data_IF_863437363597
#
_entry.id   IF_863437363597
#
_cell.length_a   1.000
_cell.length_b   1.000
_cell.length_c   1.000
_cell.angle_alpha   90.00
_cell.angle_beta   90.00
_cell.angle_gamma   90.00
#
_symmetry.space_group_name_H-M   'P 1'
#
loop_
_entity.id
_entity.type
_entity.pdbx_description
1 polymer ?
#
# COMPACT_ATOMS: atom_id res chain seq x y z
N UNK A 1 -55.51 16.17 -23.51
CA UNK A 1 -54.31 15.44 -24.22
C UNK A 1 -54.06 14.01 -23.79
N UNK A 2 -54.58 12.60 -23.39
CA UNK A 2 -53.93 11.93 -22.78
C UNK A 2 -53.41 10.71 -23.96
N UNK A 3 -51.90 10.18 -23.53
CA UNK A 3 -51.46 9.20 -24.58
C UNK A 3 -50.76 8.03 -23.75
N UNK A 4 -51.66 7.06 -23.62
CA UNK A 4 -50.90 5.42 -23.32
C UNK A 4 -49.57 5.14 -24.03
N UNK A 5 -48.93 4.43 -23.16
CA UNK A 5 -48.01 3.97 -23.80
C UNK A 5 -48.46 1.84 -23.34
N UNK A 6 -48.25 1.14 -23.55
CA UNK A 6 -48.27 -0.10 -23.24
C UNK A 6 -46.69 -0.92 -23.71
N UNK A 7 -46.27 -1.57 -22.77
CA UNK A 7 -44.98 -2.50 -23.15
C UNK A 7 -45.74 -4.06 -23.00
N UNK A 8 -45.85 -4.48 -23.78
CA UNK A 8 -46.21 -6.22 -23.82
C UNK A 8 -44.62 -6.96 -23.57
N UNK A 9 -44.77 -7.36 -22.36
CA UNK A 9 -43.45 -8.63 -22.03
C UNK A 9 -44.46 -10.05 -22.52
N UNK A 10 -43.36 -10.89 -23.25
CA UNK A 10 -43.94 -11.77 -23.37
C UNK A 10 -43.29 -13.01 -22.56
N UNK A 11 -44.30 -14.19 -22.64
CA UNK A 11 -44.25 -15.05 -21.16
C UNK A 11 -43.35 -15.94 -21.47
N UNK A 12 -42.63 -16.34 -22.34
CA UNK A 12 -41.84 -16.97 -22.64
C UNK A 12 -40.04 -17.78 -21.72
N UNK A 13 -39.97 -16.27 -20.98
CA UNK A 13 -38.87 -16.04 -20.42
C UNK A 13 -38.71 -16.63 -18.57
N UNK A 14 -40.05 -16.26 -18.16
CA UNK A 14 -40.01 -16.79 -16.67
C UNK A 14 -40.12 -18.59 -16.29
N UNK A 15 -40.89 -19.11 -17.51
CA UNK A 15 -41.04 -20.65 -17.47
C UNK A 15 -39.39 -21.36 -17.47
N UNK A 16 -38.54 -20.62 -18.09
CA UNK A 16 -37.01 -21.20 -17.96
C UNK A 16 -36.12 -21.36 -16.95
N UNK A 17 -36.22 -20.02 -16.54
CA UNK A 17 -35.77 -19.32 -14.88
C UNK A 17 -35.83 -20.50 -13.92
N UNK A 18 -37.29 -21.05 -14.15
CA UNK A 18 -37.96 -21.83 -12.66
C UNK A 18 -37.26 -23.40 -12.63
N UNK A 19 -37.18 -23.85 -13.75
CA UNK A 19 -36.88 -24.80 -14.11
C UNK A 19 -35.16 -25.13 -13.57
N UNK A 20 -35.06 -24.51 -14.07
CA UNK A 20 -33.33 -24.37 -13.22
C UNK A 20 -32.57 -24.38 -11.91
N UNK A 21 -33.44 -23.41 -11.27
CA UNK A 21 -33.46 -23.45 -9.32
C UNK A 21 -34.16 -24.82 -9.35
N UNK A 22 -35.38 -25.41 -9.76
CA UNK A 22 -35.72 -26.46 -9.49
C UNK A 22 -34.66 -27.99 -9.41
N UNK A 23 -33.95 -27.62 -10.41
CA UNK A 23 -32.84 -28.67 -10.10
C UNK A 23 -31.83 -28.69 -9.15
N UNK A 24 -31.30 -27.57 -9.30
CA UNK A 24 -30.43 -27.02 -8.09
C UNK A 24 -30.51 -27.22 -6.74
N UNK A 25 -31.80 -26.92 -6.53
CA UNK A 25 -32.75 -27.54 -5.02
C UNK A 25 -32.45 -29.07 -4.66
N UNK A 26 -32.77 -29.85 -5.65
CA UNK A 26 -32.71 -31.18 -5.68
C UNK A 26 -31.74 -31.79 -5.61
N UNK A 27 -31.01 -31.18 -6.51
CA UNK A 27 -29.41 -31.75 -6.50
C UNK A 27 -28.64 -31.41 -4.70
N UNK A 28 -29.28 -30.12 -4.25
CA UNK A 28 -28.47 -30.22 -3.28
C UNK A 28 -29.19 -30.62 -1.34
N UNK A 29 -30.50 -31.52 -2.16
CA UNK A 29 -30.93 -31.88 -0.93
C UNK A 29 -30.31 -33.49 -1.11
N UNK A 30 -29.94 -34.09 -2.60
CA UNK A 30 -29.46 -35.02 -2.73
C UNK A 30 -27.73 -35.02 -2.11
N UNK A 31 -27.44 -34.32 -2.22
CA UNK A 31 -25.62 -34.08 -1.76
C UNK A 31 -25.84 -34.18 0.12
N UNK A 32 -26.91 -33.16 0.45
CA UNK A 32 -27.00 -33.13 2.12
C UNK A 32 -27.74 -34.63 2.52
N UNK A 33 -28.59 -35.52 1.94
CA UNK A 33 -28.53 -37.17 2.08
C UNK A 33 -27.28 -37.87 2.11
N UNK A 34 -26.58 -37.92 0.99
CA UNK A 34 -25.34 -38.44 1.13
C UNK A 34 -24.12 -38.03 2.18
N UNK A 35 -24.38 -36.61 2.87
CA UNK A 35 -23.28 -35.84 3.80
C UNK A 35 -23.60 -36.63 5.34
N UNK A 36 -25.18 -36.93 5.59
CA UNK A 36 -25.88 -37.40 6.56
C UNK A 36 -25.96 -39.24 6.55
N UNK A 37 -25.54 -39.48 5.67
CA UNK A 37 -25.51 -41.24 5.78
C UNK A 37 -23.84 -41.60 6.45
N UNK A 38 -23.26 -40.78 6.64
CA UNK A 38 -21.89 -41.31 6.78
C UNK A 38 -21.22 -40.68 8.54
N UNK A 39 -22.16 -39.77 9.15
CA UNK A 39 -21.53 -39.43 10.27
C UNK A 39 -22.69 -40.46 11.65
N UNK A 40 -22.40 -41.78 11.48
CA UNK A 40 -22.96 -42.58 12.16
C UNK A 40 -21.86 -43.86 13.08
N UNK A 41 -20.96 -43.31 14.21
CA UNK A 41 -20.07 -44.19 15.11
C UNK A 41 -19.27 -43.11 15.68
N UNK A 42 -19.42 -42.87 16.69
CA UNK A 42 -19.32 -42.46 18.58
C UNK A 42 -19.89 -42.21 18.71
N UNK A 43 -20.56 -42.64 20.29
CA UNK A 43 -21.36 -41.75 21.19
C UNK A 43 -21.01 -42.77 22.61
N UNK A 44 -20.80 -41.77 23.40
CA UNK A 44 -20.47 -42.43 24.76
C UNK A 44 -19.69 -42.81 25.66
N UNK A 45 -19.22 -42.74 26.84
CA UNK A 45 -19.05 -43.13 28.27
C UNK A 45 -18.36 -42.25 29.37
N UNK A 46 -19.12 -41.48 29.92
CA UNK A 46 -19.82 -41.43 30.86
C UNK A 46 -18.55 -41.13 32.46
N UNK A 47 -18.82 -40.41 33.40
CA UNK A 47 -18.04 -39.39 34.42
C UNK A 47 -18.61 -41.02 35.59
N UNK A 48 -18.08 -40.79 36.84
CA UNK A 48 -18.20 -41.38 38.40
C UNK A 48 -16.68 -41.15 39.01
N UNK A 49 -16.89 -39.90 40.06
CA UNK A 49 -16.60 -39.95 41.04
C UNK A 49 -14.94 -40.55 42.06
N UNK A 50 -14.36 -39.91 42.15
CA UNK A 50 -13.80 -39.61 44.03
C UNK A 50 -13.66 -38.35 44.28
N UNK A 51 -13.79 -37.50 45.11
CA UNK A 51 -13.81 -36.64 45.94
C UNK A 51 -12.62 -37.07 47.04
N UNK A 52 -11.42 -36.95 47.27
CA UNK A 52 -10.70 -37.01 48.38
C UNK A 52 -10.02 -35.53 48.66
N UNK A 53 -10.47 -35.09 49.72
CA UNK A 53 -9.69 -33.61 50.53
C UNK A 53 -8.49 -33.79 51.28
N UNK A 54 -7.66 -33.53 50.53
CA UNK A 54 -5.92 -33.27 51.66
C UNK A 54 -5.02 -32.35 51.49
N UNK A 55 -5.65 -31.33 52.24
CA UNK A 55 -4.77 -30.23 52.64
C UNK A 55 -3.20 -30.50 53.06
N UNK A 56 -2.48 -30.34 52.58
CA UNK A 56 -1.07 -29.97 52.95
C UNK A 56 -0.12 -29.30 52.16
N UNK A 57 -0.01 -27.75 52.31
CA UNK A 57 0.99 -27.00 51.80
C UNK A 57 2.23 -27.07 50.58
N UNK A 58 2.43 -26.36 49.90
CA UNK A 58 3.18 -26.17 48.87
C UNK A 58 4.79 -26.46 48.77
N UNK A 59 5.06 -27.42 47.93
CA UNK A 59 6.03 -26.69 47.23
C UNK A 59 7.11 -28.00 46.03
N UNK A 60 6.63 -27.99 44.77
CA UNK A 60 8.13 -28.52 43.49
C UNK A 60 7.55 -30.05 42.80
N UNK A 61 8.17 -29.73 41.84
CA UNK A 61 8.43 -30.32 40.62
C UNK A 61 7.24 -31.64 39.65
N UNK A 62 7.91 -30.99 38.44
CA UNK A 62 7.76 -31.71 36.80
C UNK A 62 7.39 -33.29 36.67
N UNK A 63 7.19 -33.33 35.41
CA UNK A 63 7.95 -33.58 34.78
C UNK A 63 7.98 -33.51 33.17
N UNK A 64 9.26 -33.67 32.48
CA UNK A 64 9.85 -33.62 30.65
C UNK A 64 8.80 -34.42 29.78
N UNK A 65 8.53 -33.33 28.54
CA UNK A 65 8.70 -33.68 27.47
C UNK A 65 9.63 -32.99 26.67
N UNK A 66 10.83 -33.12 26.08
CA UNK A 66 11.65 -32.42 25.48
C UNK A 66 11.10 -32.67 24.23
N UNK A 67 10.98 -32.15 22.81
CA UNK A 67 11.66 -32.04 21.69
C UNK A 67 11.53 -30.76 21.54
N UNK A 68 12.60 -30.67 20.33
CA UNK A 68 13.49 -29.38 19.64
C UNK A 68 12.85 -28.88 18.48
N UNK A 69 13.60 -27.35 18.84
CA UNK A 69 13.97 -26.75 17.35
C UNK A 69 12.83 -26.23 16.31
N UNK A 70 12.85 -25.29 16.68
CA UNK A 70 12.83 -23.81 15.46
C UNK A 70 11.78 -23.69 15.02
N UNK A 71 11.34 -22.34 14.47
CA UNK A 71 10.93 -20.99 13.56
C UNK A 71 9.24 -21.27 13.03
N UNK A 72 8.65 -20.69 14.64
CA UNK A 72 7.50 -19.61 14.67
C UNK A 72 8.09 -18.52 15.31
N UNK A 73 8.51 -17.30 14.70
CA UNK A 73 8.41 -16.05 15.15
C UNK A 73 7.75 -15.71 14.55
N UNK A 74 6.70 -15.53 15.24
CA UNK A 74 4.97 -14.21 15.38
C UNK A 74 6.22 -13.16 15.80
N UNK A 75 6.57 -12.23 14.55
CA UNK A 75 7.08 -10.69 14.73
C UNK A 75 5.60 -10.15 14.28
N UNK A 76 4.69 -9.80 15.40
CA UNK A 76 3.44 -8.64 15.31
C UNK A 76 4.62 -7.80 14.84
N UNK A 77 4.51 -7.13 13.91
CA UNK A 77 4.37 -5.15 14.01
C UNK A 77 4.49 -4.48 14.93
N UNK A 78 5.17 -4.65 15.91
CA UNK A 78 4.48 -3.84 16.63
C UNK A 78 5.11 -2.60 17.63
N UNK A 79 4.36 -1.95 16.99
CA UNK A 79 4.38 -0.68 17.17
C UNK A 79 4.30 -0.03 18.45
N UNK A 80 4.82 -0.78 19.61
CA UNK A 80 4.83 -0.16 20.86
C UNK A 80 6.58 0.59 21.23
N UNK A 81 6.31 2.05 21.18
CA UNK A 81 7.40 2.64 21.63
C UNK A 81 8.90 2.58 21.50
N UNK A 82 9.36 2.79 20.75
CA UNK A 82 10.85 3.38 20.74
C UNK A 82 10.63 4.21 20.83
N UNK A 83 10.43 4.87 22.16
CA UNK A 83 10.90 5.84 22.89
C UNK A 83 12.29 5.91 22.56
N UNK A 84 12.86 7.47 22.19
CA UNK A 84 14.37 7.29 22.55
C UNK A 84 14.90 7.42 24.06
N UNK A 85 15.26 6.67 24.55
CA UNK A 85 15.87 6.49 25.35
C UNK A 85 17.35 5.17 25.56
N UNK A 86 17.81 5.46 24.92
CA UNK A 86 19.07 5.58 25.33
C UNK A 86 20.51 5.53 24.80
N UNK A 87 21.12 6.45 25.31
CA UNK A 87 23.10 6.30 24.94
C UNK A 87 23.02 4.95 24.87
N UNK A 88 24.00 4.62 23.75
CA UNK A 88 24.81 3.90 23.64
C UNK A 88 24.88 2.76 22.37
N UNK A 89 25.04 3.05 21.51
CA UNK A 89 25.59 2.66 20.19
C UNK A 89 26.15 1.37 20.47
N UNK A 90 25.88 0.01 20.96
CA UNK A 90 25.97 -1.36 20.23
C UNK A 90 25.69 -1.90 19.18
N UNK A 91 27.09 -1.87 18.12
CA UNK A 91 26.66 -1.95 16.86
C UNK A 91 26.07 -4.04 17.24
N UNK A 92 24.33 -3.62 16.68
CA UNK A 92 23.99 -4.89 16.06
C UNK A 92 24.40 -5.71 15.02
N UNK A 93 25.15 -6.51 14.96
CA UNK A 93 25.79 -6.98 13.75
C UNK A 93 24.27 -7.38 12.73
N UNK A 94 25.64 -7.07 11.41
CA UNK A 94 24.93 -7.06 9.99
C UNK A 94 24.14 -8.13 9.54
N UNK A 95 22.88 -8.81 9.09
CA UNK A 95 22.43 -9.33 8.41
C UNK A 95 23.40 -9.78 6.95
N UNK A 96 23.99 -10.35 6.37
CA UNK A 96 24.82 -10.25 4.73
C UNK A 96 23.56 -10.60 4.14
N UNK A 97 23.31 -9.01 3.27
CA UNK A 97 22.26 -9.18 2.08
C UNK A 97 22.98 -8.63 0.99
N UNK A 98 23.48 -9.53 0.17
CA UNK A 98 24.47 -9.03 -1.17
C UNK A 98 23.70 -8.15 -1.83
N UNK A 99 24.21 -6.50 -1.36
CA UNK A 99 24.07 -5.45 -2.18
C UNK A 99 25.37 -5.78 -3.53
N UNK A 100 24.94 -5.66 -4.70
CA UNK A 100 26.17 -4.93 -5.74
C UNK A 100 26.31 -3.72 -5.51
N UNK A 101 27.77 -4.08 -5.60
CA UNK A 101 28.28 -2.89 -5.38
C UNK A 101 28.35 -1.20 -6.23
N UNK A 102 27.44 -1.52 -6.75
CA UNK A 102 27.22 0.30 -7.27
C UNK A 102 26.26 1.17 -6.74
N UNK A 103 25.49 0.77 -5.34
CA UNK A 103 24.30 1.47 -5.29
C UNK A 103 24.93 2.11 -3.88
N UNK A 104 25.98 3.09 -4.34
CA UNK A 104 26.63 4.09 -3.11
C UNK A 104 25.94 5.45 -3.35
N UNK A 105 25.19 5.76 -4.69
CA UNK A 105 24.15 7.17 -4.75
C UNK A 105 23.08 7.37 -3.96
N UNK A 106 22.75 5.58 -3.64
CA UNK A 106 21.36 5.30 -2.22
C UNK A 106 21.79 5.43 -1.19
N UNK A 107 23.00 5.24 -0.86
CA UNK A 107 23.17 5.14 0.78
C UNK A 107 23.81 6.15 0.84
N UNK A 108 24.29 7.47 0.36
CA UNK A 108 24.78 8.72 0.49
C UNK A 108 23.94 9.43 0.69
N UNK A 109 22.94 9.19 0.46
CA UNK A 109 21.96 10.72 -0.18
C UNK A 109 20.52 9.63 0.78
N UNK A 110 20.35 9.24 1.29
CA UNK A 110 19.29 8.54 2.15
C UNK A 110 18.81 9.19 2.93
N UNK A 111 17.82 9.91 3.18
CA UNK A 111 17.60 10.99 4.88
C UNK A 111 16.95 9.73 5.40
N UNK A 112 17.38 9.80 6.63
CA UNK A 112 16.96 9.81 7.95
C UNK A 112 15.40 10.40 8.44
N UNK A 113 14.70 9.57 8.55
CA UNK A 113 13.21 10.27 8.96
C UNK A 113 13.39 10.61 10.58
N UNK A 114 13.54 11.85 10.57
CA UNK A 114 13.19 12.69 11.75
C UNK A 114 11.87 12.72 12.40
N UNK A 115 11.31 11.80 13.46
CA UNK A 115 10.19 11.57 13.74
C UNK A 115 9.87 12.58 14.60
N UNK A 116 10.69 12.90 15.30
CA UNK A 116 10.37 14.04 16.28
C UNK A 116 9.62 15.28 15.49
N UNK A 117 10.01 15.52 14.18
CA UNK A 117 9.49 16.43 13.23
C UNK A 117 8.14 16.16 12.80
N UNK A 118 7.33 14.84 13.09
CA UNK A 118 6.06 14.80 12.74
C UNK A 118 5.02 15.27 13.68
N UNK A 119 5.00 16.65 13.34
CA UNK A 119 3.77 17.24 13.78
C UNK A 119 2.43 17.69 12.59
N UNK A 120 1.75 18.03 13.00
CA UNK A 120 0.40 17.97 11.96
C UNK A 120 -0.50 19.31 11.93
N UNK A 121 -0.86 20.15 11.43
CA UNK A 121 -2.13 21.23 11.13
C UNK A 121 -3.32 20.66 11.76
N UNK A 122 -3.33 21.39 12.54
CA UNK A 122 -5.27 20.95 12.66
C UNK A 122 -5.85 21.07 11.48
N UNK A 123 -5.60 22.22 10.39
CA UNK A 123 -6.76 22.35 9.52
C UNK A 123 -6.34 21.09 8.52
N UNK A 124 -5.19 20.52 8.15
CA UNK A 124 -4.75 19.38 6.70
C UNK A 124 -3.71 18.74 8.08
N UNK A 125 -4.40 17.86 8.26
CA UNK A 125 -3.30 16.66 9.66
C UNK A 125 -3.01 15.78 9.05
N UNK A 126 -1.55 14.57 9.26
CA UNK A 126 -0.86 14.17 8.85
C UNK A 126 -2.03 12.85 9.09
N UNK A 127 -1.79 12.01 7.45
CA UNK A 127 -2.69 10.56 7.69
C UNK A 127 -1.86 9.52 7.90
N UNK A 128 -1.08 9.57 8.06
CA UNK A 128 -0.60 8.09 8.67
C UNK A 128 0.11 8.73 9.52
N UNK A 129 0.16 7.41 10.97
CA UNK A 129 0.94 7.65 12.09
C UNK A 129 2.15 7.38 11.62
N UNK A 130 3.16 7.45 12.59
CA UNK A 130 4.79 7.16 12.33
C UNK A 130 5.02 5.69 12.05
N UNK A 131 4.14 5.00 12.79
CA UNK A 131 4.52 3.12 12.17
C UNK A 131 3.75 3.10 11.50
N UNK A 132 2.55 3.61 10.42
CA UNK A 132 1.95 3.15 9.05
C UNK A 132 3.17 3.28 8.23
N UNK A 133 3.43 4.99 8.45
CA UNK A 133 4.72 5.27 7.38
C UNK A 133 6.23 4.64 7.29
N UNK A 134 6.51 3.73 8.29
CA UNK A 134 7.60 3.54 8.47
C UNK A 134 7.18 1.77 7.79
N UNK A 135 6.13 1.34 8.34
CA UNK A 135 5.92 0.09 7.43
C UNK A 135 5.83 0.34 5.76
N UNK A 136 4.85 1.84 5.46
CA UNK A 136 4.87 1.96 3.88
C UNK A 136 6.30 2.21 3.22
N UNK A 137 7.74 2.82 4.26
CA UNK A 137 8.65 2.83 3.43
C UNK A 137 9.38 1.36 3.71
N UNK A 138 9.07 0.65 4.23
CA UNK A 138 9.83 -0.87 4.21
C UNK A 138 9.25 -1.67 3.07
N UNK A 139 7.73 -1.21 2.71
CA UNK A 139 6.82 -2.23 1.67
C UNK A 139 8.11 -1.50 0.11
N UNK A 140 7.84 -0.27 0.23
CA UNK A 140 8.42 0.58 -0.63
C UNK A 140 10.17 -0.21 -1.19
N UNK A 141 10.62 -0.55 -0.27
CA UNK A 141 12.03 -0.54 -0.14
C UNK A 141 12.11 -1.91 -0.55
N UNK A 142 11.18 -3.08 -0.15
CA UNK A 142 11.47 -4.38 -0.40
C UNK A 142 10.80 -4.80 -1.77
N UNK A 143 9.54 -3.56 -2.21
CA UNK A 143 9.02 -3.41 -3.84
C UNK A 143 10.05 -3.21 -4.63
N UNK A 144 10.81 -1.87 -4.14
CA UNK A 144 12.03 -1.14 -5.53
C UNK A 144 13.17 -2.41 -5.37
N UNK A 145 13.41 -3.07 -4.36
CA UNK A 145 14.63 -4.40 -4.37
C UNK A 145 13.76 -5.58 -5.38
N UNK A 146 12.70 -6.15 -4.99
CA UNK A 146 12.01 -6.70 -6.05
C UNK A 146 12.06 -6.56 -7.30
N UNK A 147 11.82 -5.40 -7.75
CA UNK A 147 12.00 -5.08 -9.10
C UNK A 147 13.03 -5.38 -9.93
N UNK A 148 13.94 -4.47 -9.11
CA UNK A 148 15.64 -4.53 -9.56
C UNK A 148 16.19 -5.79 -9.78
N UNK A 149 15.76 -6.87 -8.57
CA UNK A 149 16.15 -8.36 -8.56
C UNK A 149 15.58 -9.10 -10.02
N UNK A 150 14.73 -8.83 -10.76
CA UNK A 150 13.93 -9.20 -11.44
C UNK A 150 14.06 -8.05 -12.65
N UNK A 151 14.82 -6.84 -12.81
CA UNK A 151 14.65 -6.06 -14.12
C UNK A 151 13.37 -5.65 -14.66
N UNK A 152 12.57 -5.28 -13.80
CA UNK A 152 11.16 -4.60 -13.51
C UNK A 152 11.13 -3.45 -13.46
N UNK A 153 11.15 -2.94 -14.63
CA UNK A 153 10.95 -0.87 -14.33
C UNK A 153 9.57 -0.84 -13.93
N UNK A 154 9.61 0.30 -13.48
CA UNK A 154 8.14 1.04 -12.48
C UNK A 154 8.59 2.58 -12.43
N UNK A 155 7.85 3.50 -12.06
CA UNK A 155 8.23 4.71 -11.47
C UNK A 155 6.88 5.19 -10.09
N UNK A 156 7.59 5.59 -9.77
CA UNK A 156 6.55 7.05 -8.83
C UNK A 156 5.56 7.72 -9.64
N UNK A 157 3.95 7.89 -9.34
CA UNK A 157 3.23 8.39 -10.21
C UNK A 157 2.19 9.43 -9.23
N UNK A 158 1.44 9.91 -9.41
CA UNK A 158 0.54 10.93 -8.95
C UNK A 158 0.31 11.43 -7.44
N UNK A 159 0.28 11.08 -6.55
CA UNK A 159 0.01 11.76 -5.44
C UNK A 159 1.83 11.15 -4.54
N UNK A 160 2.05 10.21 -4.53
CA UNK A 160 3.63 9.83 -4.96
C UNK A 160 4.52 10.51 -5.18
N UNK A 161 4.56 10.59 -6.77
CA UNK A 161 5.16 11.64 -7.55
C UNK A 161 5.57 13.00 -6.85
N UNK A 162 3.86 13.62 -6.69
CA UNK A 162 3.83 14.90 -6.12
C UNK A 162 4.98 14.96 -4.64
N UNK A 163 4.61 14.09 -4.04
CA UNK A 163 4.98 13.82 -2.63
C UNK A 163 6.44 14.05 -2.74
N UNK A 164 7.06 13.37 -3.47
CA UNK A 164 8.52 13.72 -4.12
C UNK A 164 8.98 14.54 -4.56
N UNK A 165 7.74 15.53 -5.07
CA UNK A 165 8.43 16.69 -6.03
C UNK A 165 8.00 18.07 -5.18
N UNK A 166 7.66 17.75 -3.86
CA UNK A 166 6.74 19.05 -3.09
C UNK A 166 7.17 18.60 -1.40
N UNK A 167 7.37 17.64 -0.94
CA UNK A 167 8.21 17.02 0.14
C UNK A 167 9.64 16.48 0.19
N UNK A 168 10.25 15.76 -0.85
CA UNK A 168 11.07 14.37 -0.90
C UNK A 168 10.37 13.65 -0.23
N UNK A 169 8.75 13.66 0.09
CA UNK A 169 8.56 12.52 0.92
C UNK A 169 6.92 12.29 0.44
N UNK A 170 6.54 11.85 1.20
CA UNK A 170 5.17 11.53 1.44
C UNK A 170 4.23 12.86 1.30
N UNK A 171 2.97 12.93 0.69
CA UNK A 171 1.99 14.45 1.25
C UNK A 171 1.66 14.09 2.44
N UNK A 172 2.02 15.00 3.25
CA UNK A 172 1.53 14.51 4.89
C UNK A 172 -0.16 14.08 4.52
N UNK A 173 -0.99 14.52 4.54
CA UNK A 173 -2.19 14.27 4.53
C UNK A 173 -2.83 13.08 2.93
N UNK A 174 -1.68 12.46 2.77
CA UNK A 174 -2.08 11.29 1.92
C UNK A 174 -2.12 9.75 2.27
N UNK A 175 -2.52 8.33 2.10
CA UNK A 175 -2.26 7.34 3.11
C UNK A 175 -1.68 6.51 2.61
N UNK A 176 -1.40 6.45 1.18
CA UNK A 176 -1.03 5.42 -0.25
C UNK A 176 -0.08 5.75 -0.09
N UNK A 177 0.25 4.44 -1.75
CA UNK A 177 2.15 4.90 -2.30
C UNK A 177 1.09 4.14 -3.72
N UNK A 178 1.23 5.04 -4.81
CA UNK A 178 0.85 5.03 -6.24
C UNK A 178 2.37 4.99 -7.14
N UNK A 179 2.32 3.56 -7.55
CA UNK A 179 3.33 3.03 -8.74
C UNK A 179 3.00 2.71 -9.65
N UNK A 180 3.35 2.91 -10.87
CA UNK A 180 3.29 2.48 -12.32
C UNK A 180 4.27 2.01 -13.42
N UNK A 181 3.63 0.79 -13.84
CA UNK A 181 4.51 -0.28 -14.37
C UNK A 181 3.48 -0.53 -16.51
N UNK A 182 4.68 -0.95 -16.84
CA UNK A 182 4.34 -1.50 -18.13
C UNK A 182 3.43 -2.38 -18.43
N UNK A 183 2.08 -2.18 -18.86
CA UNK A 183 1.21 -3.70 -18.94
C UNK A 183 2.19 -4.86 -19.37
N UNK A 184 3.42 -4.85 -20.61
CA UNK A 184 4.18 -5.41 -21.16
C UNK A 184 5.07 -6.65 -19.94
N UNK A 185 5.20 -5.78 -18.89
CA UNK A 185 6.00 -6.59 -17.37
C UNK A 185 4.92 -7.39 -16.76
N UNK A 186 3.52 -7.44 -16.53
CA UNK A 186 2.81 -7.95 -15.76
C UNK A 186 2.87 -9.38 -15.65
N UNK A 187 3.17 -10.29 -16.64
CA UNK A 187 3.53 -11.78 -16.52
C UNK A 187 4.78 -12.07 -15.70
N UNK A 188 5.82 -11.07 -16.01
CA UNK A 188 7.14 -10.98 -15.51
C UNK A 188 7.01 -10.97 -13.77
N UNK A 189 6.42 -10.04 -13.55
CA UNK A 189 5.88 -9.23 -12.26
C UNK A 189 5.36 -10.35 -11.44
N UNK A 190 4.27 -11.34 -12.28
CA UNK A 190 3.92 -12.44 -11.14
C UNK A 190 4.81 -13.47 -11.15
N UNK A 191 5.46 -14.38 -12.14
CA UNK A 191 6.46 -14.90 -11.71
C UNK A 191 7.49 -14.79 -10.46
N UNK A 192 7.90 -13.24 -11.12
CA UNK A 192 8.34 -12.43 -10.01
C UNK A 192 8.23 -12.79 -8.14
N UNK A 193 6.93 -12.63 -8.22
CA UNK A 193 5.66 -12.85 -6.83
C UNK A 193 6.29 -13.87 -6.19
N UNK A 194 5.91 -14.44 -7.36
CA UNK A 194 5.48 -16.01 -7.33
C UNK A 194 7.27 -16.90 -6.45
N UNK A 195 7.94 -16.36 -7.39
CA UNK A 195 9.24 -16.65 -7.00
C UNK A 195 9.76 -16.41 -5.35
N UNK A 196 9.62 -15.22 -5.02
CA UNK A 196 9.75 -14.76 -3.37
C UNK A 196 8.72 -14.92 -2.57
N UNK A 197 7.53 -15.58 -3.06
CA UNK A 197 6.64 -15.88 -1.66
C UNK A 197 7.04 -17.17 -1.16
N UNK A 198 8.06 -18.15 -1.43
CA UNK A 198 8.46 -19.07 -1.04
C UNK A 198 9.39 -18.68 -0.28
N UNK A 199 10.18 -17.53 -0.20
CA UNK A 199 11.84 -17.62 0.32
C UNK A 199 11.73 -16.31 1.31
N UNK A 200 10.69 -16.58 2.18
CA UNK A 200 10.63 -15.01 3.62
C UNK A 200 9.55 -15.83 4.12
N UNK A 201 9.36 -15.69 5.57
CA UNK A 201 8.61 -15.40 6.42
C UNK A 201 8.02 -13.77 6.62
N UNK A 202 8.36 -12.84 6.00
CA UNK A 202 8.29 -11.63 5.63
C UNK A 202 7.49 -10.97 3.92
N UNK A 203 7.01 -12.14 3.62
CA UNK A 203 6.57 -12.16 2.15
C UNK A 203 5.67 -11.05 2.10
N UNK A 204 5.91 -10.19 0.62
CA UNK A 204 4.59 -9.26 0.42
C UNK A 204 3.88 -9.77 0.24
N UNK A 205 2.65 -9.37 0.44
CA UNK A 205 1.33 -10.08 -0.10
C UNK A 205 0.78 -9.24 -1.31
N UNK A 206 0.37 -9.60 -2.37
CA UNK A 206 -0.08 -9.29 -3.46
C UNK A 206 -1.70 -9.37 -3.69
N UNK A 207 -2.41 -8.44 -3.44
CA UNK A 207 -4.01 -8.68 -3.77
C UNK A 207 -3.78 -8.46 -5.50
N UNK A 208 -4.77 -9.11 -6.03
CA UNK A 208 -4.97 -8.89 -7.82
C UNK A 208 -6.49 -8.01 -7.67
N UNK A 209 -6.83 -6.78 -7.63
CA UNK A 209 -8.42 -6.14 -7.44
C UNK A 209 -8.72 -7.19 -8.89
N UNK A 210 -9.90 -8.06 -8.93
CA UNK A 210 -10.93 -8.66 -9.41
C UNK A 210 -11.95 -7.98 -9.12
N UNK A 211 -12.81 -7.70 -8.53
CA UNK A 211 -14.02 -6.97 -8.41
C UNK A 211 -14.17 -5.54 -9.17
N UNK A 212 -12.77 -4.92 -9.71
CA UNK A 212 -12.96 -3.75 -10.07
C UNK A 212 -13.52 -3.78 -11.49
N UNK A 213 -13.71 -3.08 -12.11
CA UNK A 213 -14.53 -3.16 -13.54
C UNK A 213 -12.90 -3.47 -14.31
N UNK A 214 -12.92 -4.42 -15.37
CA UNK A 214 -11.74 -4.30 -15.94
C UNK A 214 -11.01 -3.15 -16.49
N UNK A 215 -11.77 -2.21 -16.41
CA UNK A 215 -11.20 -0.95 -16.71
C UNK A 215 -10.09 -0.23 -15.36
N UNK A 216 -10.15 -1.01 -14.06
CA UNK A 216 -8.92 -0.37 -13.65
C UNK A 216 -8.63 -1.46 -12.84
N UNK A 217 -7.93 -2.98 -13.67
CA UNK A 217 -6.70 -3.72 -12.66
C UNK A 217 -5.82 -2.59 -12.61
N UNK A 218 -5.52 -2.51 -10.88
CA UNK A 218 -4.19 -2.54 -10.24
C UNK A 218 -4.24 -3.73 -9.23
N UNK A 219 -2.74 -3.70 -9.00
CA UNK A 219 -2.02 -4.48 -8.10
C UNK A 219 -1.98 -3.84 -6.70
N UNK A 220 -2.13 -4.30 -5.50
CA UNK A 220 -2.11 -4.09 -4.35
C UNK A 220 -1.25 -5.19 -3.58
N UNK A 221 -0.23 -4.30 -2.78
CA UNK A 221 0.79 -4.96 -2.47
C UNK A 221 0.98 -4.88 -0.81
N UNK A 222 1.00 -5.23 0.23
CA UNK A 222 1.22 -5.20 1.27
C UNK A 222 1.94 -5.93 2.30
N UNK A 223 2.35 -6.37 3.42
CA UNK A 223 3.01 -7.63 4.31
C UNK A 223 1.72 -7.99 4.82
N UNK A 224 1.61 -9.60 4.85
CA UNK A 224 0.70 -10.10 5.14
C UNK A 224 0.40 -10.05 6.76
N UNK A 225 1.62 -9.11 7.29
CA UNK A 225 1.38 -9.15 8.50
C UNK A 225 0.51 -7.83 9.28
N UNK A 226 0.16 -6.90 8.01
CA UNK A 226 -0.17 -5.62 8.28
C UNK A 226 -1.68 -5.92 8.36
N UNK A 227 -2.21 -4.55 9.65
CA UNK A 227 -3.66 -4.94 9.78
C UNK A 227 -4.75 -4.99 8.22
N UNK A 228 -5.91 -5.28 8.69
CA UNK A 228 -7.23 -5.35 7.75
C UNK A 228 -8.16 -4.13 8.72
N UNK A 229 -8.07 -3.35 7.46
CA UNK A 229 -8.81 -2.33 8.40
C UNK A 229 -10.17 -1.49 7.71
N UNK A 230 -10.54 -2.47 6.36
CA UNK A 230 -11.51 -2.71 5.70
C UNK A 230 -12.17 -3.72 5.78
N UNK A 231 -13.39 -3.86 4.91
CA UNK A 231 -14.35 -4.96 4.08
C UNK A 231 -13.62 -5.47 3.46
N UNK A 232 -12.58 -5.05 2.04
CA UNK A 232 -11.72 -5.80 0.77
C UNK A 232 -10.89 -6.00 1.59
N UNK A 233 -10.38 -7.43 0.77
CA UNK A 233 -9.38 -8.54 0.48
C UNK A 233 -8.12 -8.21 1.07
N UNK A 234 -7.72 -7.05 0.85
CA UNK A 234 -6.15 -6.35 1.20
C UNK A 234 -5.99 -6.00 2.64
N UNK A 235 -4.87 -5.91 2.88
CA UNK A 235 -4.04 -5.00 4.47
C UNK A 235 -3.89 -3.82 3.74
N UNK A 236 -3.40 -2.83 5.02
CA UNK A 236 -2.91 -1.44 4.89
C UNK A 236 -2.03 -1.81 5.94
N UNK A 237 -0.70 -1.09 5.74
CA UNK A 237 -0.89 0.09 4.63
C UNK A 237 -0.54 -0.91 3.05
N UNK A 238 -0.71 -0.23 2.20
CA UNK A 238 -0.42 -1.03 0.90
C UNK A 238 0.25 0.25 0.09
N UNK A 239 0.49 -0.43 -1.17
CA UNK A 239 0.86 0.08 -2.58
C UNK A 239 0.27 -0.06 -3.43
N UNK A 240 -0.59 1.05 -4.14
CA UNK A 240 -1.52 0.67 -5.84
C UNK A 240 -0.36 0.86 -6.89
N UNK A 241 -0.24 -0.18 -7.27
CA UNK A 241 0.36 -0.76 -8.67
C UNK A 241 -0.38 -0.56 -10.06
N UNK A 242 -0.24 0.77 -10.65
CA UNK A 242 -0.97 0.70 -11.34
C UNK A 242 -0.25 0.73 -13.03
N UNK A 243 -1.58 -0.18 -13.94
CA UNK A 243 -0.58 -0.50 -15.19
C UNK A 243 -0.78 1.03 -16.43
N UNK A 244 0.32 0.75 -17.14
CA UNK A 244 0.06 1.57 -18.59
C UNK A 244 0.28 0.85 -19.39
N UNK A 245 -0.67 1.45 -20.64
CA UNK A 245 0.42 0.84 -22.18
C UNK A 245 0.73 1.89 -22.90
N UNK A 246 1.13 1.58 -23.75
CA UNK A 246 2.53 2.38 -24.94
C UNK A 246 2.17 2.05 -26.52
N UNK A 247 2.27 3.09 -27.25
CA UNK A 247 3.00 3.20 -28.33
C UNK A 247 3.94 3.96 -28.57
N UNK A 248 4.72 3.84 -29.71
CA UNK A 248 6.07 4.21 -29.99
C UNK A 248 6.65 5.69 -29.28
N UNK A 249 5.35 6.73 -29.27
CA UNK A 249 4.99 7.57 -28.76
C UNK A 249 5.04 8.25 -27.72
N UNK A 250 4.09 7.94 -27.13
CA UNK A 250 2.88 8.06 -25.57
C UNK A 250 2.65 6.59 -24.88
N UNK A 251 2.48 7.35 -24.00
CA UNK A 251 1.55 6.01 -22.93
C UNK A 251 0.82 6.52 -22.62
N UNK A 252 -0.35 5.41 -21.58
CA UNK A 252 -1.39 5.98 -21.09
C UNK A 252 -1.65 4.96 -20.01
N UNK A 253 -2.05 5.66 -18.88
CA UNK A 253 -2.82 4.56 -17.82
C UNK A 253 -3.84 3.26 -18.62
N UNK A 254 -3.92 2.24 -17.85
CA UNK A 254 -4.81 1.42 -18.36
C UNK A 254 -6.29 1.83 -18.34
N UNK A 255 -7.07 1.84 -19.36
CA UNK A 255 -8.58 2.57 -19.83
C UNK A 255 -8.37 3.70 -19.68
N UNK A 256 -7.60 4.44 -19.62
CA UNK A 256 -7.49 5.77 -19.40
C UNK A 256 -7.17 7.23 -20.65
N UNK A 257 -7.02 6.26 -21.70
CA UNK A 257 -6.21 6.77 -22.49
C UNK A 257 -6.48 8.09 -23.23
N UNK A 258 -7.91 8.45 -23.16
CA UNK A 258 -8.74 9.78 -23.41
C UNK A 258 -8.13 11.15 -22.26
N UNK A 259 -8.07 10.56 -21.32
CA UNK A 259 -7.43 11.64 -19.85
C UNK A 259 -6.03 11.32 -19.57
N UNK A 260 -4.88 10.48 -20.06
CA UNK A 260 -3.97 10.08 -18.93
C UNK A 260 -2.96 10.65 -20.63
N UNK A 261 -3.00 10.28 -21.49
CA UNK A 261 -1.80 10.60 -22.81
C UNK A 261 -0.85 11.27 -22.76
N UNK A 262 0.12 11.05 -22.26
CA UNK A 262 1.78 11.16 -21.91
C UNK A 262 3.13 10.74 -23.12
N UNK A 263 3.34 12.02 -23.36
CA UNK A 263 4.78 11.93 -24.33
C UNK A 263 5.88 11.00 -23.62
N UNK A 264 6.41 9.88 -24.64
CA UNK A 264 7.31 9.21 -23.50
C UNK A 264 8.68 9.73 -23.24
N UNK A 265 9.05 10.69 -24.31
CA UNK A 265 9.84 11.77 -24.04
C UNK A 265 10.13 12.39 -22.81
N UNK A 266 8.59 12.94 -22.31
CA UNK A 266 8.53 13.43 -21.12
C UNK A 266 8.88 12.87 -20.03
N UNK A 267 8.86 11.38 -20.13
CA UNK A 267 9.03 10.16 -18.78
C UNK A 267 9.96 9.82 -19.07
N UNK A 268 10.53 9.01 -19.86
CA UNK A 268 12.10 8.61 -20.22
C UNK A 268 13.23 9.10 -20.89
N UNK A 269 14.59 8.51 -20.74
CA UNK A 269 14.94 7.75 -19.40
C UNK A 269 14.36 8.05 -18.01
N UNK A 270 13.69 7.19 -17.25
CA UNK A 270 13.73 7.14 -15.75
C UNK A 270 14.77 8.27 -15.13
N UNK A 271 14.40 9.08 -14.01
CA UNK A 271 15.60 9.53 -12.92
C UNK A 271 14.76 9.46 -11.53
N UNK A 272 16.09 8.86 -10.71
CA UNK A 272 15.70 9.03 -9.38
C UNK A 272 15.24 9.78 -8.81
N UNK A 273 14.23 9.99 -7.72
CA UNK A 273 14.47 11.34 -7.70
C UNK A 273 14.40 10.65 -5.86
N UNK A 274 14.71 11.71 -4.67
CA UNK A 274 14.09 11.51 -3.27
C UNK A 274 12.69 11.00 -2.63
N UNK A 275 12.24 10.32 -1.82
CA UNK A 275 10.96 10.02 -1.32
C UNK A 275 11.59 9.36 0.30
N UNK A 276 11.62 10.29 0.90
CA UNK A 276 12.44 10.08 1.89
C UNK A 276 14.11 9.48 2.34
N UNK A 277 14.05 8.53 2.75
CA UNK A 277 15.05 7.62 3.11
C UNK A 277 15.39 6.56 1.80
N UNK A 278 14.54 6.68 0.61
CA UNK A 278 14.73 5.73 -1.06
C UNK A 278 15.15 7.21 -2.10
N UNK A 279 15.67 6.85 -3.16
CA UNK A 279 15.61 7.46 -4.34
C UNK A 279 15.25 6.32 -5.67
N UNK A 280 13.87 6.46 -5.90
CA UNK A 280 13.05 5.91 -6.42
C UNK A 280 12.93 6.39 -8.10
N UNK A 281 12.70 5.45 -8.82
CA UNK A 281 12.30 6.05 -10.50
C UNK A 281 11.51 6.91 -10.22
N UNK A 282 11.54 8.13 -11.53
CA UNK A 282 10.43 8.55 -11.09
C UNK A 282 10.27 9.41 -12.84
N UNK A 283 9.36 9.96 -13.40
CA UNK A 283 9.27 10.52 -14.80
C UNK A 283 10.49 11.65 -14.74
N UNK A 284 11.21 11.62 -16.28
CA UNK A 284 12.57 12.42 -16.26
C UNK A 284 11.88 13.88 -16.18
N UNK A 285 10.70 14.46 -16.48
CA UNK A 285 9.90 16.06 -16.38
C UNK A 285 8.91 15.50 -15.18
N UNK A 286 8.87 15.85 -14.22
CA UNK A 286 7.52 15.68 -13.39
C UNK A 286 6.50 16.66 -13.74
N UNK A 287 7.24 17.70 -13.68
CA UNK A 287 5.68 18.88 -14.20
C UNK A 287 5.02 18.77 -15.30
N UNK A 288 5.76 18.41 -16.23
CA UNK A 288 5.20 17.46 -17.67
C UNK A 288 4.22 16.72 -17.37
N UNK A 289 4.35 15.93 -16.38
CA UNK A 289 3.47 14.63 -15.75
C UNK A 289 1.90 15.53 -15.31
N UNK A 290 2.75 16.36 -14.07
CA UNK A 290 1.45 16.61 -13.82
C UNK A 290 0.23 17.70 -14.09
N UNK A 291 1.21 17.99 -15.51
CA UNK A 291 -0.04 19.06 -16.66
C UNK A 291 -1.13 17.82 -17.43
N UNK A 292 -0.34 16.71 -17.69
CA UNK A 292 -0.57 15.95 -18.52
C UNK A 292 -1.54 15.26 -17.58
N UNK A 293 -1.97 15.04 -16.58
CA UNK A 293 -3.18 14.77 -15.75
C UNK A 293 -4.01 16.12 -14.97
N UNK A 294 -4.01 16.65 -15.45
CA UNK A 294 -4.42 18.10 -15.80
C UNK A 294 -4.30 18.65 -13.57
N UNK A 295 -2.95 18.55 -13.42
CA UNK A 295 -2.21 18.95 -12.01
C UNK A 295 -1.82 20.31 -12.74
N UNK A 296 -2.12 21.45 -12.44
CA UNK A 296 -1.74 22.31 -13.07
C UNK A 296 -1.51 23.06 -11.53
N UNK A 297 -2.38 23.28 -10.40
CA UNK A 297 -2.45 24.55 -9.47
C UNK A 297 -1.35 23.68 -8.33
N UNK A 298 -0.33 22.76 -8.66
CA UNK A 298 0.23 21.61 -7.41
C UNK A 298 1.16 22.09 -6.49
N UNK A 299 1.84 23.46 -6.91
CA UNK A 299 2.42 24.14 -6.62
C UNK A 299 1.71 25.31 -5.42
N UNK A 300 0.67 25.50 -5.49
CA UNK A 300 -0.15 26.73 -4.85
C UNK A 300 -1.14 25.78 -3.91
N UNK A 301 -1.78 25.01 -4.78
CA UNK A 301 -2.95 23.94 -3.88
C UNK A 301 -2.84 23.09 -3.50
N UNK A 302 -2.93 22.80 -1.82
CA UNK A 302 -2.71 21.74 -1.38
C UNK A 302 -4.11 21.35 -0.82
N UNK A 303 -4.18 19.96 -1.91
CA UNK A 303 -5.33 19.14 -1.92
C UNK A 303 -5.45 18.04 -0.96
N UNK A 304 -6.46 18.40 0.33
CA UNK A 304 -6.39 16.83 1.09
C UNK A 304 -7.92 16.09 -0.05
N UNK A 305 -7.70 14.65 -0.29
CA UNK A 305 -8.38 14.37 -1.45
C UNK A 305 -9.70 13.44 -0.74
N UNK A 306 -10.62 13.12 -0.81
CA UNK A 306 -11.71 13.22 -0.07
C UNK A 306 -12.02 11.47 0.01
N UNK A 307 -10.93 10.96 -0.50
CA UNK A 307 -10.95 9.06 -0.37
C UNK A 307 -10.20 8.72 1.03
N UNK A 308 -10.17 7.81 1.54
CA UNK A 308 -9.29 6.93 2.96
C UNK A 308 -9.10 6.08 1.97
N UNK A 309 -7.90 5.73 1.74
CA UNK A 309 -7.19 4.26 1.15
C UNK A 309 -7.16 3.36 2.49
N UNK A 310 -6.55 4.02 3.65
CA UNK A 310 -6.90 3.23 4.98
C UNK A 310 -7.90 2.30 5.44
N UNK A 311 -9.30 2.92 5.09
CA UNK A 311 -10.41 2.46 5.47
C UNK A 311 -11.76 2.29 4.01
N UNK A 312 -11.08 2.73 2.97
CA UNK A 312 -11.74 2.19 1.63
C UNK A 312 -12.95 2.97 1.97
N UNK A 313 -13.23 4.34 1.82
CA UNK A 313 -14.28 4.63 1.74
C UNK A 313 -14.09 6.15 1.85
N UNK A 314 -14.97 6.92 1.85
CA UNK A 314 -15.22 8.41 1.67
C UNK A 314 -14.60 8.77 2.95
N UNK A 315 -14.29 10.05 3.24
CA UNK A 315 -13.78 10.86 4.46
C UNK A 315 -14.56 11.47 5.33
N UNK A 316 -15.22 10.98 6.22
CA UNK A 316 -16.51 11.66 7.12
C UNK A 316 -15.85 12.71 8.04
N UNK A 317 -14.56 13.20 7.94
CA UNK A 317 -13.99 14.66 8.43
C UNK A 317 -14.27 15.44 7.84
N UNK A 318 -14.53 16.07 6.73
CA UNK A 318 -15.03 17.32 6.31
C UNK A 318 -15.88 18.50 6.37
N UNK A 319 -16.89 17.56 7.06
CA UNK A 319 -18.35 18.30 7.89
C UNK A 319 -17.93 18.71 9.50
N UNK A 320 -17.17 17.80 9.94
CA UNK A 320 -17.25 17.57 11.43
C UNK A 320 -16.30 18.16 12.13
N UNK A 321 -14.85 18.23 11.45
CA UNK A 321 -13.70 18.69 12.09
C UNK A 321 -13.02 20.36 11.79
N UNK A 322 -13.52 20.77 10.83
CA UNK A 322 -12.87 22.14 10.50
C UNK A 322 -11.85 21.93 9.50
N UNK A 323 -11.49 20.80 9.06
CA UNK A 323 -10.59 20.10 7.91
C UNK A 323 -10.94 20.98 6.90
N UNK A 324 -9.95 21.31 6.22
CA UNK A 324 -9.65 21.87 4.75
C UNK A 324 -9.99 21.25 4.06
N UNK A 325 -11.01 20.99 2.65
CA UNK A 325 -10.43 20.35 1.20
C UNK A 325 -9.21 21.04 0.58
N UNK A 326 -8.92 22.22 0.70
CA UNK A 326 -7.68 22.95 0.51
C UNK A 326 -7.64 23.94 0.95
N UNK A 327 -6.30 24.44 1.09
CA UNK A 327 -5.44 25.62 1.83
C UNK A 327 -4.73 25.74 0.89
N UNK A 328 -3.87 27.18 1.29
CA UNK A 328 -2.80 27.75 0.34
C UNK A 328 -1.11 26.99 0.61
N UNK A 329 -0.60 26.29 -0.06
CA UNK A 329 0.66 25.17 0.45
C UNK A 329 1.20 26.23 1.33
N UNK A 330 1.43 27.83 1.29
CA UNK A 330 2.44 28.53 2.02
C UNK A 330 2.16 28.58 3.74
N UNK A 331 0.43 28.05 3.98
CA UNK A 331 0.07 28.08 5.44
C UNK A 331 0.77 26.92 5.99
N UNK A 332 0.98 25.86 5.26
CA UNK A 332 1.21 24.30 5.63
C UNK A 332 2.83 24.67 5.32
N UNK A 333 3.95 25.75 5.35
CA UNK A 333 4.90 25.21 5.17
C UNK A 333 5.63 25.30 6.92
N UNK A 334 4.95 26.09 7.90
CA UNK A 334 5.40 26.00 9.21
C UNK A 334 5.05 24.71 9.84
N UNK A 335 4.36 23.65 9.43
CA UNK A 335 3.94 22.72 9.65
C UNK A 335 4.86 21.48 9.21
N UNK A 336 4.96 21.62 7.63
CA UNK A 336 5.63 20.59 7.07
C UNK A 336 6.95 21.19 6.39
N UNK A 337 7.38 20.32 5.79
CA UNK A 337 8.72 20.36 5.13
C UNK A 337 8.55 20.77 3.69
N UNK A 338 8.60 21.59 3.13
CA UNK A 338 8.37 22.24 1.27
C UNK A 338 9.91 21.91 0.70
N UNK A 339 9.81 21.82 -0.76
CA UNK A 339 10.63 21.77 -1.24
C UNK A 339 10.63 23.04 -2.27
N UNK A 340 11.42 23.66 -1.84
CA UNK A 340 12.01 25.93 -3.08
C UNK A 340 13.02 25.11 -3.83
N UNK A 341 12.07 25.75 -4.82
CA UNK A 341 12.98 25.87 -6.15
C UNK A 341 13.43 27.18 -6.30
N UNK A 342 14.56 27.27 -6.62
CA UNK A 342 15.06 29.13 -7.48
C UNK A 342 14.89 29.29 -8.90
N UNK A 343 14.63 30.46 -9.36
CA UNK A 343 14.53 30.37 -10.94
C UNK A 343 15.88 30.30 -11.54
N UNK A 344 16.89 30.81 -10.87
CA UNK A 344 18.35 30.80 -11.45
C UNK A 344 19.61 29.19 -11.07
N UNK A 345 19.01 28.10 -10.37
CA UNK A 345 19.77 27.45 -10.08
C UNK A 345 18.60 26.18 -10.29
N UNK A 346 18.66 24.74 -10.95
CA UNK A 346 18.28 24.03 -10.90
C UNK A 346 18.41 23.02 -9.36
N UNK A 347 18.69 23.43 -8.74
CA UNK A 347 18.89 22.85 -7.24
C UNK A 347 17.33 23.06 -6.39
N UNK A 348 17.05 21.74 -6.27
CA UNK A 348 15.95 21.41 -5.23
C UNK A 348 16.69 21.33 -3.94
N UNK A 349 15.73 22.39 -2.77
CA UNK A 349 15.87 22.95 -1.30
C UNK A 349 14.84 22.12 -0.21
N UNK A 350 14.80 21.15 0.10
CA UNK A 350 13.61 20.70 1.28
C UNK A 350 13.98 21.66 1.95
N UNK A 351 12.85 22.67 2.63
CA UNK A 351 13.03 23.79 3.44
C UNK A 351 12.13 23.34 4.43
N UNK A 352 12.34 23.53 6.04
CA UNK A 352 11.58 23.66 7.05
C UNK A 352 11.84 24.31 7.96
N UNK A 353 10.70 25.32 8.72
CA UNK A 353 11.09 26.44 8.95
C UNK A 353 12.20 27.54 8.97
N UNK A 354 12.09 28.12 7.86
CA UNK A 354 13.61 28.71 7.21
C UNK A 354 14.67 28.04 6.96
N UNK A 355 14.81 27.11 7.71
CA UNK A 355 15.96 26.10 7.94
C UNK A 355 16.22 25.07 6.21
N UNK A 356 17.26 25.32 5.34
CA UNK A 356 17.14 23.78 4.16
C UNK A 356 17.62 22.82 5.10
N UNK A 357 16.88 21.84 5.35
CA UNK A 357 17.06 20.38 5.40
C UNK A 357 17.97 19.65 4.63
N UNK A 358 17.93 19.82 3.46
CA UNK A 358 18.33 19.17 2.26
C UNK A 358 18.91 20.33 0.81
N UNK A 359 19.57 19.57 0.07
CA UNK A 359 19.55 20.03 -1.56
C UNK A 359 19.99 18.99 -2.33
N UNK A 360 18.96 18.75 -2.97
CA UNK A 360 19.45 17.46 -3.99
C UNK A 360 19.72 18.88 -5.57
N UNK A 361 20.95 18.81 -5.76
CA UNK A 361 21.74 19.49 -7.05
C UNK A 361 20.90 18.65 -8.01
N UNK A 362 20.56 19.67 -9.05
CA UNK A 362 19.89 19.70 -10.49
C UNK A 362 20.87 19.15 -11.23
N UNK A 363 20.65 18.28 -12.37
CA UNK A 363 21.50 18.22 -13.20
C UNK A 363 21.66 18.96 -14.21
N UNK A 364 22.96 19.75 -15.06
CA UNK A 364 22.93 20.63 -15.60
C UNK A 364 22.90 19.92 -17.60
#
# INVERSE_FOLDING_TARGET
MTSRFYFITSSSHIRSFCLSFFLLAILLTFINFLTTTTTTSLQKLTTDDLNIELNLTTTTLFPLLVLNSKDVHFNRFDCHEQIEHNKNLTVLSKPSILYQPNDTLSRQNAIPYDYRLWQSALSMPRMVTKCEHRIMMQLLKRFDQLTRKYSLEYMIIDGTLLGSWRHHDLIPWDDDIDLMMSVKLKSRLNMAIEAESFSSPYYIEFHRRWDAPKAFEYYKFYFSTSPKLSEHPWRYPFIDLIFYHENSTHLWQENMQHISTISKQKIFPLELRPFGSLWLPSPRLPRDYFHSVNWTMYDHECIYGPWSHKYERMKDDFYTYGIKSKADCKELKKFYPFVERSSTDNDERLVFNGVVTQIMKGRS
#
